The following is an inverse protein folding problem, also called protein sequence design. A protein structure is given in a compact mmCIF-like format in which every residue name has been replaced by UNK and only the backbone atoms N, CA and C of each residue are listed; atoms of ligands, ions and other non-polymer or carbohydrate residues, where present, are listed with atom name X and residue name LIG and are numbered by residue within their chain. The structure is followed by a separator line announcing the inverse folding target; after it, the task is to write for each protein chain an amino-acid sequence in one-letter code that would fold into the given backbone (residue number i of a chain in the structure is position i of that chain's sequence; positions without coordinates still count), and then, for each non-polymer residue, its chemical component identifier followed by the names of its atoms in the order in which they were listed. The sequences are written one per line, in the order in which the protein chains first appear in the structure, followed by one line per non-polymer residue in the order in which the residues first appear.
data_IF_737010003364
#
_entry.id   IF_737010003364
#
_cell.length_a   1.000
_cell.length_b   1.000
_cell.length_c   1.000
_cell.angle_alpha   90.00
_cell.angle_beta   90.00
_cell.angle_gamma   90.00
#
_symmetry.space_group_name_H-M   'P 1'
#
loop_
_entity.id
_entity.type
_entity.pdbx_description
1 polymer ?
#
# COMPACT_ATOMS: atom_id res chain seq x y z
N UNK A 1 -21.10 7.03 -0.98
CA UNK A 1 -21.04 8.62 -1.21
C UNK A 1 -21.95 9.29 -1.38
N UNK A 2 -23.63 8.76 -1.79
CA UNK A 2 -24.39 9.64 -1.73
C UNK A 2 -24.71 10.06 0.14
N UNK A 3 -24.59 8.63 0.51
CA UNK A 3 -24.89 9.12 2.64
C UNK A 3 -24.32 10.03 3.08
N UNK A 4 -22.61 10.01 2.33
CA UNK A 4 -21.38 11.00 2.75
C UNK A 4 -22.09 12.31 2.76
N UNK A 5 -22.25 12.58 1.64
CA UNK A 5 -22.48 13.85 0.69
C UNK A 5 -23.61 14.51 0.87
N UNK A 6 -24.80 13.83 1.54
CA UNK A 6 -25.77 14.23 2.00
C UNK A 6 -25.84 14.28 4.32
N UNK A 7 -24.41 14.00 4.93
CA UNK A 7 -24.28 14.34 5.75
C UNK A 7 -25.47 13.18 6.75
N UNK A 8 -25.24 12.47 6.05
CA UNK A 8 -26.11 11.08 7.06
C UNK A 8 -25.36 9.66 7.66
N UNK A 9 -24.82 10.05 8.28
CA UNK A 9 -23.50 9.15 9.10
C UNK A 9 -24.14 8.11 9.13
N UNK A 10 -25.08 7.74 9.93
CA UNK A 10 -25.59 6.55 10.32
C UNK A 10 -26.09 5.35 9.41
N UNK A 11 -26.57 6.18 7.95
CA UNK A 11 -26.74 5.48 6.88
C UNK A 11 -25.58 4.78 5.96
N UNK A 12 -24.74 5.79 6.35
CA UNK A 12 -23.42 5.18 5.48
C UNK A 12 -22.85 4.42 5.91
N UNK A 13 -22.50 4.31 7.37
CA UNK A 13 -22.28 3.09 8.43
C UNK A 13 -22.92 1.92 8.35
N UNK A 14 -24.44 1.62 7.53
CA UNK A 14 -25.48 0.89 7.50
C UNK A 14 -24.84 0.02 6.39
N UNK A 15 -24.53 0.92 4.73
CA UNK A 15 -24.12 0.59 3.66
C UNK A 15 -22.63 0.13 3.73
N UNK A 16 -22.13 0.38 4.77
CA UNK A 16 -20.45 0.11 4.91
C UNK A 16 -20.75 -1.59 5.03
N UNK A 17 -21.82 -1.69 6.49
CA UNK A 17 -21.92 -2.57 7.14
C UNK A 17 -22.67 -3.93 6.02
N UNK A 18 -23.32 -3.55 5.22
CA UNK A 18 -23.97 -4.24 4.65
C UNK A 18 -23.08 -4.78 3.22
N UNK A 19 -22.05 -4.19 2.97
CA UNK A 19 -20.87 -4.28 1.51
C UNK A 19 -19.97 -5.08 2.41
N UNK A 20 -19.81 -4.96 3.68
CA UNK A 20 -19.26 -6.09 4.31
C UNK A 20 -19.91 -7.42 4.52
N UNK A 21 -20.66 -7.75 4.99
CA UNK A 21 -21.68 -9.22 5.07
C UNK A 21 -22.05 -9.20 3.85
N UNK A 22 -21.81 -8.92 2.67
CA UNK A 22 -21.90 -9.76 1.20
C UNK A 22 -20.30 -9.92 0.79
N UNK A 23 -19.42 -9.04 0.92
CA UNK A 23 -18.11 -9.72 0.79
C UNK A 23 -17.86 -10.80 1.26
N UNK A 24 -18.35 -11.06 2.63
CA UNK A 24 -18.26 -12.41 3.43
C UNK A 24 -19.24 -13.20 3.42
N UNK A 25 -20.37 -13.31 2.73
CA UNK A 25 -21.22 -14.27 2.71
C UNK A 25 -21.68 -14.34 1.22
N UNK A 26 -20.96 -13.77 0.43
CA UNK A 26 -21.86 -13.81 -0.78
C UNK A 26 -20.53 -13.78 -2.58
N UNK A 27 -19.20 -13.64 -1.77
CA UNK A 27 -18.15 -13.62 -3.14
C UNK A 27 -16.92 -14.61 -2.39
N UNK A 28 -17.29 -15.68 -2.62
CA UNK A 28 -16.40 -17.23 -2.61
C UNK A 28 -14.93 -16.73 -3.56
N UNK A 29 -15.03 -16.26 -4.99
CA UNK A 29 -13.88 -16.29 -5.66
C UNK A 29 -12.63 -15.09 -5.43
N UNK A 30 -11.68 -15.97 -5.49
CA UNK A 30 -10.42 -15.34 -5.03
C UNK A 30 -10.19 -13.61 -5.89
N UNK A 31 -10.47 -13.52 -6.79
CA UNK A 31 -10.44 -12.16 -7.77
C UNK A 31 -11.15 -11.35 -7.62
N UNK A 32 -12.65 -12.15 -7.31
CA UNK A 32 -13.77 -11.56 -7.01
C UNK A 32 -13.41 -11.15 -5.69
N UNK A 33 -12.82 -11.16 -4.96
CA UNK A 33 -13.07 -10.83 -3.19
C UNK A 33 -11.92 -9.84 -2.96
N UNK A 34 -10.52 -10.10 -4.16
CA UNK A 34 -9.51 -8.57 -4.31
C UNK A 34 -10.26 -7.63 -5.17
N UNK A 35 -11.13 -8.10 -6.35
CA UNK A 35 -11.66 -6.28 -6.78
C UNK A 35 -12.76 -5.91 -5.62
N UNK A 36 -13.71 -6.47 -5.23
CA UNK A 36 -14.75 -5.90 -4.20
C UNK A 36 -14.24 -5.29 -2.97
N UNK A 37 -12.49 -5.99 -2.27
CA UNK A 37 -12.17 -5.40 -1.40
C UNK A 37 -11.51 -4.26 -1.93
N UNK A 38 -10.70 -3.43 -3.06
CA UNK A 38 -10.56 -2.86 -3.53
C UNK A 38 -11.63 -1.72 -3.24
N UNK A 39 -12.61 -2.07 -3.77
CA UNK A 39 -13.94 -1.06 -3.88
C UNK A 39 -14.27 -0.48 -3.11
N UNK A 40 -14.70 -1.34 -1.68
CA UNK A 40 -14.51 -0.79 0.04
C UNK A 40 -13.55 -0.10 0.08
N UNK A 41 -12.23 -0.65 0.30
CA UNK A 41 -10.99 0.38 0.07
C UNK A 41 -10.92 1.62 -0.40
N UNK A 42 -11.25 2.06 -1.44
CA UNK A 42 -11.15 2.97 -2.22
C UNK A 42 -12.45 3.66 -2.05
N UNK A 43 -13.37 3.23 -1.83
CA UNK A 43 -14.56 3.96 -1.39
C UNK A 43 -14.51 4.65 -0.01
N UNK A 44 -14.35 3.54 1.01
CA UNK A 44 -13.64 4.10 2.35
C UNK A 44 -12.39 5.14 2.38
N UNK A 45 -12.00 5.04 1.62
CA UNK A 45 -10.67 5.92 1.72
C UNK A 45 -11.06 7.78 1.40
N UNK A 46 -12.63 8.18 0.56
CA UNK A 46 -12.64 9.25 0.23
C UNK A 46 -14.15 9.62 1.29
N UNK A 47 -15.15 8.62 2.03
CA UNK A 47 -15.12 8.98 3.09
C UNK A 47 -14.93 9.93 4.59
N UNK A 48 -15.39 11.25 4.28
CA UNK A 48 -15.34 11.81 5.31
C UNK A 48 -16.14 12.59 6.65
N UNK A 49 -17.26 11.54 6.69
CA UNK A 49 -18.40 11.69 7.15
C UNK A 49 -18.18 11.15 8.70
N UNK A 50 -17.60 10.14 8.79
CA UNK A 50 -17.77 8.99 9.71
C UNK A 50 -16.31 9.82 10.59
N UNK A 51 -17.41 9.58 11.91
CA UNK A 51 -16.41 9.88 13.44
C UNK A 51 -15.42 9.22 13.96
N UNK A 52 -14.44 9.00 14.65
CA UNK A 52 -13.49 8.38 15.00
C UNK A 52 -13.50 6.78 15.01
N UNK A 53 -14.99 6.44 15.84
CA UNK A 53 -15.19 5.25 16.45
C UNK A 53 -15.12 4.29 15.07
N UNK A 54 -16.27 4.91 14.52
CA UNK A 54 -16.81 4.19 12.96
C UNK A 54 -15.85 4.07 12.26
N UNK A 55 -14.92 5.13 11.87
CA UNK A 55 -13.69 4.89 10.99
C UNK A 55 -12.65 3.77 11.46
N UNK A 56 -12.39 4.38 12.54
CA UNK A 56 -11.40 2.98 13.14
C UNK A 56 -11.93 1.68 13.55
N UNK A 57 -13.54 1.15 13.30
CA UNK A 57 -14.14 -0.17 13.27
C UNK A 57 -14.00 -0.73 12.05
N UNK A 58 -14.24 0.65 10.85
CA UNK A 58 -14.28 0.28 9.16
C UNK A 58 -13.14 0.01 8.86
N UNK A 59 -11.90 0.57 9.04
CA UNK A 59 -10.62 0.65 8.76
C UNK A 59 -10.02 -0.76 9.24
N UNK A 60 -10.17 -0.78 10.42
CA UNK A 60 -9.91 -2.30 11.12
C UNK A 60 -10.44 -3.27 9.93
N UNK A 61 -12.04 -3.43 9.86
CA UNK A 61 -12.57 -4.39 8.89
C UNK A 61 -11.80 -4.69 7.68
N UNK A 62 -11.47 -3.24 7.15
CA UNK A 62 -10.66 -3.02 5.48
C UNK A 62 -9.24 -4.21 5.67
N UNK A 63 -8.60 -3.85 6.70
CA UNK A 63 -7.31 -4.00 7.01
C UNK A 63 -7.17 -5.84 7.37
N UNK A 64 -8.16 -6.38 8.01
CA UNK A 64 -8.48 -7.27 8.23
C UNK A 64 -8.43 -8.75 7.13
N UNK A 65 -9.20 -7.92 6.21
CA UNK A 65 -9.70 -8.86 5.30
C UNK A 65 -8.41 -8.83 3.99
N UNK A 66 -8.07 -7.76 3.84
CA UNK A 66 -6.91 -7.48 3.17
C UNK A 66 -5.85 -8.25 3.66
N UNK A 67 -5.77 -8.67 4.93
CA UNK A 67 -4.60 -9.64 5.56
C UNK A 67 -4.91 -11.02 5.50
N UNK A 68 -6.18 -11.26 5.23
CA UNK A 68 -6.66 -12.82 4.88
C UNK A 68 -7.10 -13.36 3.54
N UNK A 69 -6.32 -12.33 2.36
CA UNK A 69 -6.57 -12.85 0.88
C UNK A 69 -5.79 -13.86 0.84
N UNK A 70 -5.96 -15.13 -0.03
CA UNK A 70 -5.20 -16.05 -0.24
C UNK A 70 -3.61 -15.78 -0.57
N UNK A 71 -3.84 -14.96 -1.53
CA UNK A 71 -2.76 -14.79 -2.77
C UNK A 71 -1.69 -14.17 -1.97
N UNK A 72 -0.56 -14.49 -1.86
CA UNK A 72 0.36 -13.32 -1.30
C UNK A 72 0.78 -12.32 -1.90
N UNK A 73 0.46 -12.12 -3.16
CA UNK A 73 0.90 -10.71 -4.44
C UNK A 73 -0.32 -9.86 -3.91
N UNK A 74 -1.63 -10.74 -3.60
CA UNK A 74 -2.81 -10.15 -3.69
C UNK A 74 -2.90 -9.67 -2.26
N UNK A 75 -2.60 -10.15 -1.81
CA UNK A 75 -2.24 -10.09 -0.09
C UNK A 75 -1.59 -8.83 0.37
N UNK A 76 -0.44 -8.58 -0.11
CA UNK A 76 0.89 -7.84 -0.07
C UNK A 76 0.18 -6.40 -0.53
N UNK A 77 -0.66 -6.38 -1.88
CA UNK A 77 -1.49 -5.20 -2.66
C UNK A 77 -2.33 -4.71 -1.97
N UNK A 78 -3.16 -5.66 -1.89
CA UNK A 78 -4.50 -5.16 -0.57
C UNK A 78 -3.91 -4.46 0.59
N UNK A 79 -2.99 -4.80 1.16
CA UNK A 79 -2.59 -4.87 3.11
C UNK A 79 -1.79 -3.22 2.45
N UNK A 80 -0.47 -2.95 1.72
CA UNK A 80 -0.49 -1.27 1.67
C UNK A 80 -1.35 -0.57 0.94
N UNK A 81 -2.54 -1.00 -0.01
CA UNK A 81 -3.43 -0.38 -0.48
C UNK A 81 -4.27 0.30 0.79
N UNK A 82 -4.25 -0.20 1.96
CA UNK A 82 -5.11 0.16 3.13
C UNK A 82 -4.16 1.35 3.86
N UNK A 83 -2.77 1.15 3.88
CA UNK A 83 -2.25 2.44 4.56
C UNK A 83 -2.48 3.86 4.12
N UNK A 84 -3.02 3.80 2.70
CA UNK A 84 -4.52 5.31 2.66
C UNK A 84 -5.47 5.29 2.98
N UNK A 85 -5.52 4.33 4.05
CA UNK A 85 -7.35 4.69 4.99
C UNK A 85 -6.97 5.51 6.10
N UNK A 86 -5.86 5.63 6.12
CA UNK A 86 -4.53 6.40 7.66
C UNK A 86 -4.26 7.86 7.13
N UNK A 87 -4.22 8.30 5.68
CA UNK A 87 -3.45 9.33 5.49
C UNK A 87 -4.40 9.87 4.17
N UNK A 88 -5.27 10.85 4.83
CA UNK A 88 -5.76 11.81 3.28
C UNK A 88 -4.77 13.11 3.71
N UNK A 89 -5.19 13.31 2.20
CA UNK A 89 -4.35 14.53 1.74
C UNK A 89 -5.08 15.69 2.12
N UNK A 90 -6.26 15.66 2.40
CA UNK A 90 -6.45 16.87 2.97
C UNK A 90 -6.35 17.95 4.03
N UNK A 91 -6.27 19.00 4.63
CA UNK A 91 -5.83 19.48 5.81
C UNK A 91 -6.44 18.86 6.62
N UNK A 92 -7.68 18.68 7.12
CA UNK A 92 -8.22 18.28 8.18
C UNK A 92 -8.90 16.34 7.90
N UNK A 93 -8.28 16.41 7.52
CA UNK A 93 -7.95 14.72 7.08
C UNK A 93 -7.18 13.97 7.48
N UNK A 94 -7.56 12.32 8.20
CA UNK A 94 -6.66 11.37 8.87
C UNK A 94 -4.75 11.50 8.95
N UNK A 95 -4.38 11.91 9.89
CA UNK A 95 -2.76 11.80 9.23
C UNK A 95 -2.02 11.29 10.34
N UNK A 96 -2.63 9.25 10.23
CA UNK A 96 -1.85 8.76 11.06
C UNK A 96 -0.75 8.11 10.55
N UNK A 97 0.04 9.09 10.87
CA UNK A 97 1.87 8.39 9.82
C UNK A 97 2.11 6.63 10.81
N UNK A 98 1.86 6.35 12.08
CA UNK A 98 2.58 5.46 12.44
C UNK A 98 1.89 3.80 12.15
N UNK A 99 0.44 4.27 11.44
CA UNK A 99 -0.47 3.03 11.15
C UNK A 99 -0.51 2.96 9.93
N UNK A 100 0.05 3.99 8.74
CA UNK A 100 0.54 4.25 7.67
C UNK A 100 2.06 3.20 7.61
N UNK A 101 2.87 3.27 8.65
CA UNK A 101 3.93 2.61 8.47
C UNK A 101 3.99 1.00 8.95
N UNK A 102 2.95 0.94 9.73
CA UNK A 102 2.16 -0.49 10.43
C UNK A 102 2.05 -1.56 8.72
N UNK A 103 1.10 -0.80 8.07
CA UNK A 103 0.74 -1.36 6.53
C UNK A 103 1.87 -1.11 6.05
N UNK A 104 2.82 -0.21 5.40
CA UNK A 104 3.57 -1.20 4.75
C UNK A 104 4.67 -1.94 5.17
N UNK A 105 4.87 -2.09 6.60
CA UNK A 105 6.26 -2.88 6.78
C UNK A 105 5.24 -4.35 7.04
N UNK A 106 4.30 -4.75 7.64
CA UNK A 106 2.91 -5.89 7.18
C UNK A 106 3.27 -6.18 5.67
N UNK A 107 3.07 -5.01 4.32
CA UNK A 107 3.49 -5.71 3.04
C UNK A 107 4.33 -6.24 2.61
N UNK A 108 5.70 -5.61 3.11
CA UNK A 108 7.37 -5.69 3.09
C UNK A 108 7.20 -7.16 3.71
N UNK A 109 6.70 -7.79 5.17
CA UNK A 109 7.03 -8.90 5.16
C UNK A 109 6.04 -10.20 4.39
N UNK A 110 5.31 -9.60 3.78
CA UNK A 110 4.10 -10.56 2.73
C UNK A 110 5.06 -10.64 1.79
N UNK A 111 5.64 -9.67 1.03
CA UNK A 111 6.52 -9.88 -0.18
C UNK A 111 7.84 -10.20 -0.16
N UNK A 112 8.51 -10.33 1.40
CA UNK A 112 9.54 -10.97 1.71
C UNK A 112 9.13 -12.58 1.97
N UNK A 113 7.82 -12.72 2.34
CA UNK A 113 7.06 -14.74 2.17
C UNK A 113 7.08 -14.79 0.68
N UNK A 114 6.61 -14.17 0.07
CA UNK A 114 6.42 -14.32 -1.24
C UNK A 114 7.57 -14.67 -2.12
N UNK A 115 8.77 -13.70 -1.94
CA UNK A 115 9.97 -14.17 -2.68
C UNK A 115 10.87 -15.08 -2.48
N UNK A 116 10.53 -15.90 -1.09
CA UNK A 116 11.49 -16.87 -0.09
C UNK A 116 10.32 -18.21 -0.82
N UNK A 117 9.25 -18.24 -1.03
CA UNK A 117 8.72 -19.29 -1.88
C UNK A 117 8.79 -19.60 -2.97
N UNK A 118 8.79 -18.22 -3.65
CA UNK A 118 9.23 -18.27 -5.46
C UNK A 118 10.70 -18.82 -5.90
N UNK A 119 11.69 -18.51 -4.56
CA UNK A 119 13.01 -19.16 -4.55
C UNK A 119 12.73 -20.71 -4.34
N UNK A 120 12.00 -21.00 -3.63
CA UNK A 120 12.28 -22.67 -3.52
C UNK A 120 11.55 -23.55 -4.33
N UNK A 121 10.57 -22.52 -4.94
CA UNK A 121 9.85 -23.38 -6.03
C UNK A 121 10.27 -23.59 -7.69
N UNK A 122 11.77 -23.12 -7.45
CA UNK A 122 12.25 -22.77 -9.07
C UNK A 122 11.09 -22.59 -10.08
N UNK A 123 9.85 -22.02 -9.40
CA UNK A 123 8.88 -20.54 -10.51
C UNK A 123 9.44 -19.51 -10.76
N UNK A 124 9.18 -19.43 -12.01
CA UNK A 124 9.83 -17.95 -12.93
C UNK A 124 9.69 -16.62 -11.70
N UNK A 125 10.68 -16.44 -11.55
CA UNK A 125 11.27 -15.03 -10.94
C UNK A 125 10.36 -14.62 -9.47
N UNK A 126 11.19 -14.62 -8.63
CA UNK A 126 10.69 -13.80 -7.32
C UNK A 126 9.75 -12.43 -7.62
N UNK A 127 8.80 -12.46 -6.90
CA UNK A 127 8.38 -11.45 -6.38
C UNK A 127 8.64 -9.37 -6.07
N UNK A 128 9.96 -9.71 -6.73
CA UNK A 128 11.10 -8.05 -6.82
C UNK A 128 10.06 -7.29 -7.24
N UNK A 129 8.85 -7.21 -8.09
CA UNK A 129 7.75 -6.48 -8.27
C UNK A 129 7.32 -5.97 -6.99
N UNK A 130 6.89 -6.66 -6.07
CA UNK A 130 6.57 -6.18 -4.78
C UNK A 130 6.84 -5.39 -4.07
N UNK A 131 8.64 -5.35 -4.04
CA UNK A 131 9.37 -4.77 -3.30
C UNK A 131 9.21 -3.09 -3.75
N UNK A 132 9.32 -3.13 -5.70
CA UNK A 132 9.64 -2.05 -6.07
C UNK A 132 7.91 -0.88 -5.97
N UNK A 133 6.57 -1.83 -6.13
CA UNK A 133 5.39 -1.27 -5.47
C UNK A 133 5.60 -0.89 -4.20
N UNK A 134 5.94 -1.64 -3.26
CA UNK A 134 6.11 -0.86 -1.81
C UNK A 134 6.88 0.74 -1.74
N UNK A 135 8.08 -0.08 -2.45
CA UNK A 135 9.06 1.53 -2.74
C UNK A 135 8.42 2.82 -3.39
N UNK A 136 7.31 2.35 -4.21
CA UNK A 136 6.61 3.95 -4.46
C UNK A 136 5.80 3.99 -3.99
N UNK A 137 5.23 3.11 -2.65
CA UNK A 137 4.12 3.64 -1.91
C UNK A 137 5.19 4.23 -0.58
N UNK A 138 6.31 4.09 -0.08
CA UNK A 138 6.97 4.89 0.65
C UNK A 138 7.80 6.26 0.25
N UNK A 139 7.83 6.50 -1.37
CA UNK A 139 7.96 7.80 -2.01
C UNK A 139 7.06 8.67 -1.84
N UNK A 140 6.00 7.74 -1.96
CA UNK A 140 4.12 8.36 -1.79
C UNK A 140 4.03 9.57 -0.34
N UNK A 141 4.31 8.71 0.77
CA UNK A 141 4.04 9.23 1.78
C UNK A 141 4.96 10.09 2.06
N UNK A 142 6.01 9.83 2.12
CA UNK A 142 7.41 10.69 2.17
C UNK A 142 7.35 12.07 1.63
N UNK A 143 7.11 11.92 0.24
CA UNK A 143 6.64 13.26 -0.66
C UNK A 143 5.40 13.89 0.34
N UNK A 144 4.60 13.02 0.90
CA UNK A 144 3.23 13.79 1.35
C UNK A 144 3.55 14.19 3.15
N UNK A 145 5.04 14.33 3.26
CA UNK A 145 5.02 14.74 4.70
C UNK A 145 5.45 13.48 5.66
N UNK A 146 4.73 12.51 5.70
CA UNK A 146 4.32 11.68 6.66
C UNK A 146 6.23 11.45 6.86
N UNK A 147 6.54 11.83 8.26
CA UNK A 147 7.77 11.47 9.19
C UNK A 147 8.21 10.27 10.03
N UNK A 148 7.67 9.45 10.05
CA UNK A 148 7.38 7.81 10.24
C UNK A 148 8.09 7.13 8.70
N UNK A 149 7.99 7.82 7.43
CA UNK A 149 8.58 7.16 6.37
C UNK A 149 9.98 7.80 5.93
N UNK A 150 11.18 7.01 6.70
CA UNK A 150 12.41 7.70 6.83
C UNK A 150 13.25 7.50 5.57
N UNK A 151 14.46 8.37 5.13
CA UNK A 151 15.74 8.28 4.16
C UNK A 151 16.23 6.69 4.11
N UNK A 152 16.65 6.44 5.75
CA UNK A 152 17.14 4.90 5.94
C UNK A 152 16.10 3.63 5.56
N UNK A 153 14.62 4.14 5.51
CA UNK A 153 13.79 3.04 5.13
C UNK A 153 13.61 3.29 3.89
N UNK A 154 13.66 4.05 3.09
CA UNK A 154 14.14 3.91 1.09
C UNK A 154 15.18 3.39 1.01
N UNK A 155 16.00 3.82 1.38
CA UNK A 155 17.43 3.63 0.96
C UNK A 155 17.76 1.71 1.08
N UNK A 156 17.09 1.75 2.60
CA UNK A 156 17.23 0.05 2.83
C UNK A 156 16.80 -0.73 1.90
N UNK A 157 15.05 -0.34 1.49
CA UNK A 157 14.55 -0.87 0.66
C UNK A 157 14.81 -1.43 -1.26
N UNK A 158 15.60 0.18 -1.19
CA UNK A 158 16.66 -0.18 -2.55
C UNK A 158 17.30 -0.71 -2.68
N UNK A 159 18.07 -0.99 -1.45
CA UNK A 159 19.38 -1.97 -1.39
C UNK A 159 18.96 -3.20 -1.48
N UNK A 160 17.72 -3.40 -0.89
CA UNK A 160 16.76 -4.76 -0.50
C UNK A 160 16.37 -5.22 -2.24
N UNK A 161 16.00 -4.53 -2.79
CA UNK A 161 15.60 -4.55 -4.25
C UNK A 161 17.05 -4.74 -5.29
N UNK A 162 17.61 -3.95 -5.14
CA UNK A 162 18.80 -4.10 -6.10
C UNK A 162 19.36 -5.79 -5.95
N UNK A 163 19.75 -5.90 -4.30
CA UNK A 163 20.21 -7.45 -3.98
C UNK A 163 19.42 -8.29 -4.56
N UNK A 164 18.03 -8.52 -4.48
CA UNK A 164 17.51 -9.75 -5.07
C UNK A 164 17.15 -9.78 -6.76
N UNK A 165 17.18 -8.09 -7.50
CA UNK A 165 17.11 -8.57 -8.54
C UNK A 165 19.29 -8.87 -8.91
N UNK A 166 20.04 -9.04 -8.40
CA UNK A 166 21.55 -9.43 -8.88
C UNK A 166 22.04 -10.87 -8.08
N UNK A 167 20.83 -10.97 -6.97
CA UNK A 167 21.21 -12.76 -7.01
C UNK A 167 21.41 -13.50 -7.47
N UNK A 168 21.86 -14.63 -7.19
CA UNK A 168 22.38 -15.63 -8.81
C UNK A 168 21.48 -17.13 -9.18
N UNK A 169 19.98 -16.43 -8.25
CA UNK A 169 18.53 -17.24 -8.72
C UNK A 169 17.70 -16.29 -9.22
N UNK A 170 18.19 -15.21 -9.41
CA UNK A 170 18.15 -14.08 -10.24
C UNK A 170 17.47 -14.68 -11.81
N UNK A 171 16.34 -14.68 -12.02
CA UNK A 171 16.03 -14.41 -13.24
C UNK A 171 15.78 -12.72 -14.15
N UNK A 172 16.54 -12.04 -14.92
CA UNK A 172 16.26 -10.79 -15.31
C UNK A 172 14.74 -10.93 -15.93
N UNK A 173 14.28 -10.00 -15.11
CA UNK A 173 12.48 -9.74 -15.43
C UNK A 173 12.87 -8.46 -16.20
N UNK A 174 12.92 -7.75 -17.35
CA UNK A 174 12.65 -6.72 -18.07
C UNK A 174 11.40 -5.73 -17.74
N UNK A 175 10.56 -5.91 -17.16
CA UNK A 175 9.00 -5.27 -16.59
C UNK A 175 9.89 -4.37 -14.84
N UNK A 176 10.70 -5.23 -14.20
CA UNK A 176 10.97 -5.16 -12.76
C UNK A 176 12.13 -4.01 -13.08
N UNK A 177 13.14 -4.22 -14.16
CA UNK A 177 14.17 -3.40 -13.70
C UNK A 177 13.71 -1.95 -14.81
N UNK A 178 12.77 -1.94 -15.48
CA UNK A 178 12.04 -0.70 -16.29
C UNK A 178 11.37 -0.31 -14.86
N UNK A 179 10.34 -0.77 -14.44
CA UNK A 179 9.88 -0.35 -13.20
C UNK A 179 10.94 0.53 -12.13
N UNK A 180 11.83 -0.55 -11.48
CA UNK A 180 13.10 -0.03 -11.16
C UNK A 180 13.69 1.23 -11.59
N UNK A 181 14.42 1.39 -12.57
CA UNK A 181 14.97 2.23 -12.94
C UNK A 181 14.04 3.47 -13.21
N UNK A 182 12.74 3.28 -13.54
CA UNK A 182 11.80 4.71 -13.38
C UNK A 182 11.43 5.46 -12.08
N UNK A 183 11.38 4.82 -11.15
CA UNK A 183 11.58 5.11 -9.76
C UNK A 183 13.03 5.61 -9.23
N UNK A 184 14.03 4.87 -9.66
CA UNK A 184 15.65 5.74 -9.15
C UNK A 184 14.95 7.05 -10.11
N UNK A 185 14.91 7.72 -11.10
CA UNK A 185 14.61 8.34 -12.27
C UNK A 185 13.62 9.17 -11.29
N UNK A 186 12.58 9.06 -10.81
CA UNK A 186 12.00 9.79 -10.06
C UNK A 186 12.25 10.24 -8.70
N UNK A 187 13.02 9.48 -8.13
CA UNK A 187 13.91 9.85 -7.05
C UNK A 187 14.80 11.06 -7.40
N UNK A 188 16.38 10.73 -8.65
CA UNK A 188 16.83 11.77 -9.33
C UNK A 188 15.99 13.29 -9.47
N UNK A 189 15.07 13.45 -9.97
CA UNK A 189 14.25 14.28 -10.87
C UNK A 189 13.63 15.04 -9.52
N UNK A 190 13.46 14.26 -8.48
CA UNK A 190 12.91 15.03 -7.45
C UNK A 190 14.21 15.98 -6.57
N UNK A 191 15.22 15.19 -6.35
CA UNK A 191 16.37 16.25 -6.32
C UNK A 191 16.81 17.09 -6.94
N UNK A 192 16.08 17.44 -8.09
CA UNK A 192 16.69 18.62 -9.02
C UNK A 192 15.52 19.48 -8.88
N UNK A 193 14.12 19.52 -8.14
CA UNK A 193 12.85 20.53 -8.65
C UNK A 193 13.01 21.14 -7.69
N UNK A 194 14.14 21.23 -6.99
CA UNK A 194 14.11 22.55 -5.75
C UNK A 194 13.14 22.48 -4.40
N UNK A 195 13.50 23.46 -3.42
CA UNK A 195 12.12 24.07 -2.35
C UNK A 195 12.18 22.79 -1.62
N UNK A 196 11.19 22.66 -0.83
CA UNK A 196 11.20 21.91 0.40
C UNK A 196 10.62 20.74 0.13
N UNK A 197 10.20 19.86 -1.20
CA UNK A 197 10.41 18.49 -1.15
C UNK A 197 12.20 18.40 -2.02
N UNK A 198 12.65 19.24 -2.58
CA UNK A 198 14.05 18.31 -2.86
C UNK A 198 15.09 18.58 -1.56
N UNK A 199 14.81 19.20 -1.10
CA UNK A 199 15.72 19.51 0.46
C UNK A 199 15.29 17.88 0.91
N UNK A 200 14.16 17.47 1.18
CA UNK A 200 13.88 16.37 2.09
C UNK A 200 14.73 14.80 0.95
N UNK A 201 14.68 15.05 -0.08
CA UNK A 201 15.03 13.96 -1.35
C UNK A 201 16.73 13.93 -1.01
N UNK A 202 17.26 15.42 -0.24
CA UNK A 202 18.83 14.95 -1.01
C UNK A 202 19.07 13.94 0.18
N UNK A 203 18.66 13.56 0.62
CA UNK A 203 19.52 12.75 2.06
C UNK A 203 19.43 11.30 1.24
N UNK A 204 18.61 10.96 0.33
CA UNK A 204 18.03 9.39 -0.02
C UNK A 204 19.26 9.26 -0.73
N UNK A 205 20.10 8.81 -0.72
CA UNK A 205 21.62 8.50 -1.81
C UNK A 205 21.29 7.62 -2.31
#
# INVERSE_FOLDING_TARGET
EAANDSDLEPVACEFFTQAYILYEEEISDSREQVNALYLIIGTLQRMHIFGVENRDTLTHKATGYAAKLLKKPDQCRAVYACSHLFWADDQDGVRDGERVLLCLKRALKIANAAQQMANATRGKGGSVMLFIEILNKYLYFFEKGNNQITVNAIQDLMELITSEMQGDNAMSDPAAEAFFNSSLRYIQFQKQKGGAVSERYEAVK
#
